data_IF_403193290238
#
_entry.id   IF_403193290238
#
_cell.length_a   1.000
_cell.length_b   1.000
_cell.length_c   1.000
_cell.angle_alpha   90.00
_cell.angle_beta   90.00
_cell.angle_gamma   90.00
#
_symmetry.space_group_name_H-M   'P 1'
#
loop_
_entity.id
_entity.type
_entity.pdbx_description
1 polymer ?
#
# COMPACT_ATOMS: atom_id res chain seq x y z
N UNK A 1 -1.94 -12.32 -16.55
CA UNK A 1 -1.88 -13.14 -15.52
C UNK A 1 -2.50 -12.01 -14.58
N UNK A 2 -2.96 -12.40 -13.29
CA UNK A 2 -4.40 -12.39 -12.93
C UNK A 2 -3.29 -11.08 -11.65
N UNK A 3 -4.03 -10.18 -11.00
CA UNK A 3 -3.23 -9.26 -10.38
C UNK A 3 -3.00 -9.75 -8.70
N UNK A 4 -3.93 -10.97 -8.41
CA UNK A 4 -3.89 -11.89 -6.88
C UNK A 4 -2.13 -12.55 -7.59
N UNK A 5 -1.64 -13.55 -8.72
CA UNK A 5 -0.51 -14.15 -8.72
C UNK A 5 1.07 -12.86 -8.96
N UNK A 6 0.38 -12.14 -9.30
CA UNK A 6 1.77 -10.88 -8.98
C UNK A 6 1.66 -10.68 -7.46
N UNK A 7 0.63 -10.19 -6.60
CA UNK A 7 0.92 -10.41 -5.26
C UNK A 7 1.94 -11.24 -5.27
N UNK A 8 1.72 -12.79 -4.89
CA UNK A 8 2.03 -13.87 -4.45
C UNK A 8 3.48 -13.64 -4.95
N UNK A 9 3.52 -13.47 -6.63
CA UNK A 9 5.14 -13.22 -6.97
C UNK A 9 5.92 -12.22 -6.16
N UNK A 10 5.37 -11.23 -5.78
CA UNK A 10 6.11 -9.81 -5.45
C UNK A 10 6.62 -9.80 -4.06
N UNK A 11 6.07 -11.42 -2.88
CA UNK A 11 6.59 -11.74 -2.11
C UNK A 11 8.28 -12.13 -2.12
N UNK A 12 8.04 -13.09 -3.71
CA UNK A 12 9.49 -14.05 -3.44
C UNK A 12 10.25 -13.22 -4.67
N UNK A 13 9.72 -12.41 -5.60
CA UNK A 13 10.61 -11.46 -6.83
C UNK A 13 9.61 -10.15 -7.00
N UNK A 14 10.34 -9.66 -6.00
CA UNK A 14 9.62 -8.24 -6.12
C UNK A 14 9.94 -7.08 -7.26
N UNK A 15 11.36 -7.28 -7.25
CA UNK A 15 12.48 -6.41 -8.65
C UNK A 15 11.51 -7.38 -10.07
N UNK A 16 11.28 -8.26 -9.83
CA UNK A 16 10.96 -9.07 -11.38
C UNK A 16 9.66 -8.25 -12.08
N UNK A 17 8.53 -8.64 -10.92
CA UNK A 17 7.68 -7.85 -11.19
C UNK A 17 7.33 -6.58 -11.23
N UNK A 18 8.35 -5.24 -10.39
CA UNK A 18 8.38 -4.06 -10.95
C UNK A 18 8.97 -3.77 -12.53
N UNK A 19 10.07 -5.00 -12.56
CA UNK A 19 9.78 -4.40 -14.26
C UNK A 19 9.21 -4.87 -15.20
N UNK A 20 8.22 -5.93 -14.62
CA UNK A 20 7.38 -6.55 -15.51
C UNK A 20 6.44 -5.27 -15.81
N UNK A 21 5.88 -4.86 -14.62
CA UNK A 21 4.85 -3.39 -14.63
C UNK A 21 5.64 -2.36 -15.45
N UNK A 22 7.02 -1.97 -15.60
CA UNK A 22 7.49 -0.62 -16.00
C UNK A 22 7.80 -1.40 -17.28
N UNK A 23 7.76 -2.25 -17.71
CA UNK A 23 8.01 -2.51 -19.35
C UNK A 23 6.49 -2.37 -20.10
N UNK A 24 5.62 -2.08 -19.46
CA UNK A 24 4.15 -1.52 -19.68
C UNK A 24 4.16 -0.15 -20.32
N UNK A 25 3.73 0.14 -21.17
CA UNK A 25 3.19 1.73 -21.68
C UNK A 25 3.01 2.61 -20.75
N UNK A 26 3.34 3.33 -20.09
CA UNK A 26 2.91 3.88 -19.30
C UNK A 26 1.53 5.00 -18.84
N UNK A 27 0.71 4.35 -18.17
CA UNK A 27 -0.81 4.57 -17.95
C UNK A 27 -0.79 5.21 -16.39
N UNK A 28 -1.19 6.41 -16.53
CA UNK A 28 -1.69 7.46 -15.11
C UNK A 28 -2.95 6.45 -14.52
N UNK A 29 -4.10 6.39 -15.25
CA UNK A 29 -5.08 5.55 -14.42
C UNK A 29 -4.68 4.37 -14.17
N UNK A 30 -3.55 3.98 -14.48
CA UNK A 30 -3.16 1.73 -14.18
C UNK A 30 -2.75 2.20 -12.58
N UNK A 31 -1.83 3.18 -12.36
CA UNK A 31 -1.52 3.36 -10.97
C UNK A 31 -2.41 4.03 -10.27
N UNK A 32 -3.46 4.86 -10.22
CA UNK A 32 -5.26 4.98 -9.49
C UNK A 32 -5.42 3.68 -9.39
N UNK A 33 -5.12 2.57 -10.37
CA UNK A 33 -6.42 1.68 -10.09
C UNK A 33 -5.67 0.58 -9.03
N UNK A 34 -4.06 0.82 -8.63
CA UNK A 34 -3.52 0.06 -7.90
C UNK A 34 -3.65 1.05 -6.43
N UNK A 35 -3.75 2.25 -6.38
CA UNK A 35 -3.78 2.88 -5.19
C UNK A 35 -5.57 2.97 -4.30
N UNK A 36 -7.07 2.83 -5.47
CA UNK A 36 -7.57 2.52 -4.82
C UNK A 36 -8.10 1.40 -4.78
N UNK A 37 -7.74 0.07 -5.19
CA UNK A 37 -7.73 -1.38 -4.82
C UNK A 37 -7.13 -1.73 -3.89
N UNK A 38 -5.73 -0.68 -3.30
CA UNK A 38 -5.00 -0.99 -2.24
C UNK A 38 -5.90 -0.46 -1.00
N UNK A 39 -6.41 1.20 -0.89
CA UNK A 39 -7.30 1.39 -0.20
C UNK A 39 -8.62 0.82 -0.17
N UNK A 40 -8.65 0.16 -1.32
CA UNK A 40 -10.43 -0.90 -0.59
C UNK A 40 -10.18 -1.48 0.17
N UNK A 41 -8.99 -2.26 -0.13
CA UNK A 41 -8.70 -3.31 0.63
C UNK A 41 -8.23 -3.19 1.94
N UNK A 42 -7.94 -1.76 2.51
CA UNK A 42 -7.02 -1.28 3.70
C UNK A 42 -8.78 -1.01 3.91
N UNK A 43 -9.52 -0.35 3.70
CA UNK A 43 -11.05 -0.22 4.19
C UNK A 43 -11.57 -1.55 4.58
N UNK A 44 -11.86 -2.26 4.11
CA UNK A 44 -11.94 -3.83 4.47
C UNK A 44 -11.42 -3.87 5.61
N UNK A 45 -9.93 -4.09 5.62
CA UNK A 45 -8.77 -4.52 7.15
C UNK A 45 -9.70 -3.64 8.13
N UNK A 46 -10.17 -2.09 8.06
CA UNK A 46 -10.55 -1.48 8.84
C UNK A 46 -12.10 -2.25 9.93
N UNK A 47 -13.09 -2.56 9.23
CA UNK A 47 -14.33 -3.26 9.87
C UNK A 47 -14.20 -4.14 10.81
N UNK A 48 -12.98 -4.66 11.18
CA UNK A 48 -13.53 -5.59 12.91
C UNK A 48 -13.15 -4.41 13.33
N UNK A 49 -12.40 -3.50 13.47
CA UNK A 49 -12.19 -2.57 14.54
C UNK A 49 -13.29 -1.72 14.65
N UNK A 50 -13.58 -1.54 13.72
CA UNK A 50 -14.86 -0.66 13.47
C UNK A 50 -15.63 -1.02 14.67
N UNK A 51 -16.28 -2.22 13.78
CA UNK A 51 -17.16 -2.83 14.42
C UNK A 51 -17.14 -3.24 16.18
N UNK A 52 -15.80 -3.23 16.41
CA UNK A 52 -15.76 -3.27 18.04
C UNK A 52 -15.90 -2.01 18.64
N UNK A 53 -15.23 -1.09 17.69
CA UNK A 53 -15.82 0.47 18.48
C UNK A 53 -17.31 0.60 18.49
N UNK A 54 -17.85 0.26 17.23
CA UNK A 54 -19.60 0.42 17.00
C UNK A 54 -20.53 -0.75 18.69
N UNK A 55 -19.70 -0.91 18.89
CA UNK A 55 -19.87 -2.49 20.03
C UNK A 55 -19.91 -1.96 21.54
N UNK A 56 -18.55 -1.12 21.50
CA UNK A 56 -18.72 -0.88 22.85
C UNK A 56 -18.77 0.93 22.75
N UNK A 57 -19.19 1.53 21.81
CA UNK A 57 -19.66 3.08 21.99
C UNK A 57 -21.07 2.90 21.24
N UNK A 58 -22.16 2.84 22.30
CA UNK A 58 -23.73 3.13 21.21
C UNK A 58 -23.83 4.15 20.89
N UNK A 59 -23.12 5.43 21.37
CA UNK A 59 -22.92 6.42 20.67
C UNK A 59 -22.77 6.74 19.26
N UNK A 60 -21.47 6.05 18.90
CA UNK A 60 -20.75 5.99 17.32
C UNK A 60 -21.57 4.80 16.57
N UNK A 61 -22.33 5.64 15.81
CA UNK A 61 -22.78 3.95 14.97
C UNK A 61 -21.67 3.48 13.51
N UNK A 62 -21.94 2.50 13.61
CA UNK A 62 -21.39 1.84 12.73
C UNK A 62 -20.79 2.57 11.30
N UNK A 63 -22.31 2.61 10.46
CA UNK A 63 -22.40 3.31 9.39
C UNK A 63 -21.53 5.05 9.19
N UNK A 64 -21.73 5.57 10.61
CA UNK A 64 -20.84 6.84 10.50
C UNK A 64 -19.49 6.69 10.60
N UNK A 65 -19.21 5.80 11.38
CA UNK A 65 -17.67 5.02 11.40
C UNK A 65 -16.74 4.92 10.14
N UNK A 66 -18.08 3.72 9.19
CA UNK A 66 -17.35 3.72 8.04
C UNK A 66 -17.35 4.41 6.85
N UNK A 67 -18.23 5.51 6.61
CA UNK A 67 -17.76 6.88 5.89
C UNK A 67 -17.24 7.33 6.52
N UNK A 68 -17.00 8.02 7.90
CA UNK A 68 -15.74 8.58 8.22
C UNK A 68 -14.43 8.12 7.44
N UNK A 69 -14.17 6.80 7.72
CA UNK A 69 -12.93 6.17 7.11
C UNK A 69 -12.92 5.97 5.91
N UNK A 70 -13.70 5.44 4.88
CA UNK A 70 -13.73 5.65 3.34
C UNK A 70 -13.35 7.10 3.19
N UNK A 71 -14.10 8.44 3.70
CA UNK A 71 -13.64 9.55 3.52
C UNK A 71 -11.98 10.04 3.95
N UNK A 72 -11.71 9.65 5.22
CA UNK A 72 -10.44 9.92 5.18
C UNK A 72 -9.40 9.30 4.31
N UNK A 73 -9.98 7.85 4.01
CA UNK A 73 -8.53 7.02 3.31
C UNK A 73 -8.85 7.90 1.57
N UNK A 74 -9.88 8.20 1.21
CA UNK A 74 -9.92 8.96 0.02
C UNK A 74 -8.98 10.29 0.26
N UNK A 75 -9.02 10.79 1.17
CA UNK A 75 -8.15 11.94 1.30
C UNK A 75 -6.76 12.11 1.48
N UNK A 76 -6.35 10.48 1.97
CA UNK A 76 -4.80 10.51 1.89
C UNK A 76 -4.63 10.20 0.03
N UNK A 77 -5.05 10.21 -0.18
CA UNK A 77 -4.75 9.85 -2.11
C UNK A 77 -3.76 11.06 -2.72
N UNK A 78 -4.17 12.62 -2.55
CA UNK A 78 -2.71 13.42 -2.48
C UNK A 78 -1.77 13.33 -1.72
N UNK A 79 -1.96 13.04 -0.65
CA UNK A 79 -0.59 12.39 0.48
C UNK A 79 -0.12 11.26 -0.52
N UNK A 80 -0.26 10.22 -0.48
CA UNK A 80 0.03 9.05 -1.08
C UNK A 80 1.07 9.51 -2.60
N UNK A 81 0.57 10.88 -3.40
CA UNK A 81 1.10 11.62 -4.82
C UNK A 81 2.32 12.37 -4.55
N UNK A 82 1.68 12.97 -3.01
CA UNK A 82 3.30 13.79 -2.59
C UNK A 82 4.50 12.67 -1.66
N UNK A 83 4.33 11.86 -1.15
CA UNK A 83 5.07 10.85 -0.20
C UNK A 83 5.71 10.64 -2.27
N UNK A 84 5.35 9.59 -3.53
CA UNK A 84 5.60 9.41 -4.23
C UNK A 84 6.48 10.64 -4.76
N UNK A 85 6.13 11.54 -5.10
CA UNK A 85 6.93 12.78 -5.72
C UNK A 85 8.17 12.94 -4.86
N UNK A 86 8.18 13.11 -3.48
CA UNK A 86 9.28 12.93 -2.45
C UNK A 86 9.98 12.16 -2.40
N UNK A 87 9.58 11.00 -2.58
CA UNK A 87 10.46 9.98 -2.51
C UNK A 87 11.66 9.49 -4.22
N UNK A 88 10.75 10.46 -4.86
CA UNK A 88 11.37 10.31 -6.38
C UNK A 88 12.37 11.57 -5.89
N UNK A 89 12.17 12.84 -5.83
CA UNK A 89 13.08 14.37 -5.53
C UNK A 89 14.26 13.50 -4.62
N UNK A 90 14.07 12.97 -3.49
CA UNK A 90 15.17 12.38 -2.42
C UNK A 90 15.68 11.56 -3.38
N UNK A 91 15.71 10.49 -4.15
CA UNK A 91 16.22 9.76 -4.85
C UNK A 91 16.99 10.22 -5.93
N UNK A 92 16.61 11.55 -6.44
CA UNK A 92 17.51 12.28 -7.71
C UNK A 92 18.80 12.34 -6.96
N UNK A 93 18.56 12.97 -5.74
CA UNK A 93 19.52 13.60 -5.23
C UNK A 93 20.57 12.88 -5.14
N UNK A 94 20.21 11.30 -4.55
CA UNK A 94 21.28 10.31 -4.62
C UNK A 94 21.82 9.59 -5.80
N UNK A 95 21.62 10.21 -7.56
CA UNK A 95 21.74 9.73 -8.75
C UNK A 95 20.69 8.88 -9.33
N UNK A 96 19.72 8.84 -8.52
CA UNK A 96 18.54 7.97 -9.80
C UNK A 96 17.70 8.48 -10.38
N UNK A 97 17.64 7.72 -11.72
CA UNK A 97 17.20 8.32 -12.58
C UNK A 97 15.69 7.79 -13.65
N UNK A 98 15.22 7.44 -12.03
CA UNK A 98 13.76 7.20 -12.41
C UNK A 98 12.61 8.19 -13.11
N UNK A 99 11.51 8.36 -13.03
CA UNK A 99 10.46 9.13 -13.19
C UNK A 99 9.48 8.99 -12.53
N UNK A 100 8.92 10.28 -12.57
CA UNK A 100 7.61 10.11 -11.27
C UNK A 100 6.06 9.28 -11.46
N UNK A 101 6.06 8.48 -12.61
CA UNK A 101 5.48 7.58 -13.08
C UNK A 101 6.01 6.52 -11.94
N UNK A 102 6.97 6.19 -12.40
CA UNK A 102 7.66 5.04 -12.03
C UNK A 102 8.00 4.54 -10.54
N UNK A 103 8.06 6.00 -9.54
CA UNK A 103 7.91 6.11 -8.41
C UNK A 103 6.61 5.87 -7.94
N UNK A 104 5.21 6.51 -8.06
CA UNK A 104 4.11 5.85 -8.19
C UNK A 104 3.95 4.49 -8.47
N UNK A 105 4.37 3.96 -9.50
CA UNK A 105 3.68 2.68 -9.30
C UNK A 105 4.67 1.84 -8.26
N UNK A 106 5.62 1.81 -7.90
CA UNK A 106 6.58 1.47 -6.98
C UNK A 106 5.84 1.41 -5.54
N UNK A 107 4.96 2.89 -5.43
CA UNK A 107 4.69 2.92 -4.09
C UNK A 107 2.95 2.33 -4.07
N UNK A 108 2.35 2.52 -5.39
CA UNK A 108 1.07 1.76 -4.97
C UNK A 108 0.86 0.38 -5.32
N UNK A 109 1.71 -0.07 -6.34
CA UNK A 109 2.00 -1.63 -6.03
C UNK A 109 2.42 -1.91 -5.02
N UNK A 110 3.32 -2.15 -4.27
CA UNK A 110 3.89 -2.43 -2.69
C UNK A 110 2.94 -2.16 -1.89
N UNK A 111 2.18 -0.93 -1.75
CA UNK A 111 0.77 -1.13 -0.86
C UNK A 111 -0.30 -1.62 -1.63
N UNK A 112 -0.49 -2.09 -2.63
CA UNK A 112 -1.66 -3.36 -2.62
C UNK A 112 -1.04 -4.57 -1.93
N UNK A 113 0.42 -4.86 -2.49
CA UNK A 113 0.83 -6.24 -1.93
C UNK A 113 0.96 -6.34 -0.77
N UNK A 114 1.04 -5.38 0.16
CA UNK A 114 0.83 -5.21 1.68
C UNK A 114 -0.17 -5.49 2.27
N UNK A 115 -1.39 -5.47 1.14
CA UNK A 115 -2.91 -5.01 1.72
C UNK A 115 -3.50 -6.07 2.40
N UNK A 116 -3.26 -7.11 2.01
CA UNK A 116 -3.81 -8.63 2.38
C UNK A 116 -2.98 -9.06 4.07
N UNK A 117 -1.77 -8.40 4.32
CA UNK A 117 -1.37 -8.50 5.36
C UNK A 117 -1.99 -7.30 6.43
N UNK A 118 -2.53 -6.47 5.83
CA UNK A 118 -3.19 -5.56 6.51
C UNK A 118 -4.37 -5.93 7.03
N UNK A 119 -4.92 -6.76 6.10
CA UNK A 119 -6.42 -7.68 6.78
C UNK A 119 -6.35 -8.33 7.93
N UNK A 120 -4.60 -9.33 7.87
CA UNK A 120 -4.73 -9.77 9.48
C UNK A 120 -4.74 -8.82 10.56
N UNK A 121 -3.89 -7.11 10.22
CA UNK A 121 -3.45 -6.83 10.79
C UNK A 121 -4.77 -6.00 12.12
N UNK A 122 -5.77 -6.13 10.67
CA UNK A 122 -7.47 -5.68 10.87
C UNK A 122 -8.32 -6.43 11.63
N UNK A 123 -8.06 -8.08 11.59
CA UNK A 123 -8.46 -8.78 12.18
C UNK A 123 -8.18 -8.74 13.82
N UNK A 124 -6.66 -8.69 14.10
CA UNK A 124 -6.12 -8.83 15.23
C UNK A 124 -6.40 -7.47 16.17
N UNK A 125 -6.65 -6.72 15.62
CA UNK A 125 -7.33 -5.02 16.33
C UNK A 125 -8.82 -5.41 16.36
N UNK A 126 -9.52 -5.43 15.71
CA UNK A 126 -10.87 -6.21 15.89
C UNK A 126 -11.25 -7.14 17.30
N UNK A 127 -11.02 -8.41 16.96
CA UNK A 127 -10.62 -9.43 17.93
C UNK A 127 -10.06 -9.43 19.35
N UNK A 128 -8.93 -9.17 19.06
CA UNK A 128 -7.75 -8.86 20.31
C UNK A 128 -7.89 -7.52 20.85
N UNK A 129 -7.92 -6.45 19.80
CA UNK A 129 -7.66 -5.14 20.39
C UNK A 129 -6.28 -4.46 20.57
N UNK A 130 -6.23 -3.68 21.43
CA UNK A 130 -4.72 -2.94 21.66
C UNK A 130 -3.94 -4.13 22.62
N UNK A 131 -2.35 -4.21 21.87
CA UNK A 131 -1.59 -5.09 22.64
C UNK A 131 -0.48 -5.18 22.33
N UNK A 132 0.07 -6.25 22.37
CA UNK A 132 1.74 -6.48 21.87
C UNK A 132 1.52 -7.46 20.72
N UNK A 133 0.85 -8.42 20.85
CA UNK A 133 0.19 -9.14 19.24
C UNK A 133 -0.32 -7.82 17.89
N UNK A 134 -1.02 -6.87 18.45
CA UNK A 134 -1.51 -5.48 17.17
C UNK A 134 -0.01 -4.95 16.84
N UNK A 135 0.72 -5.12 17.97
CA UNK A 135 1.96 -3.83 17.69
C UNK A 135 3.32 -4.98 16.97
N UNK A 136 2.95 -6.05 17.17
CA UNK A 136 3.94 -7.36 16.58
C UNK A 136 3.53 -7.20 15.27
N UNK A 137 1.81 -7.12 14.70
CA UNK A 137 1.60 -7.53 13.31
C UNK A 137 1.63 -6.39 12.79
N UNK A 138 1.45 -5.11 12.88
CA UNK A 138 1.90 -3.89 12.76
C UNK A 138 3.05 -3.72 12.09
N UNK A 139 3.94 -3.77 12.87
CA UNK A 139 5.57 -3.97 12.83
C UNK A 139 6.02 -4.97 11.75
N UNK A 140 5.16 -6.38 11.74
CA UNK A 140 5.66 -6.92 10.46
C UNK A 140 5.42 -6.38 9.22
N UNK A 141 3.83 -5.88 9.36
CA UNK A 141 2.96 -5.10 8.18
C UNK A 141 4.25 -3.83 7.68
N UNK A 142 4.43 -3.03 8.42
CA UNK A 142 5.53 -2.24 8.25
C UNK A 142 6.56 -2.54 7.48
N UNK A 143 7.47 -3.50 8.10
CA UNK A 143 8.98 -4.01 7.58
C UNK A 143 8.83 -4.64 6.05
N UNK A 144 7.35 -5.25 5.88
CA UNK A 144 6.94 -6.14 4.51
C UNK A 144 6.95 -5.04 3.78
N UNK A 145 6.08 -3.77 4.12
CA UNK A 145 5.81 -2.70 3.11
C UNK A 145 7.47 -2.05 2.82
N UNK A 146 7.86 -1.44 3.81
CA UNK A 146 9.46 -0.65 3.47
C UNK A 146 10.32 -1.35 2.72
N UNK A 147 10.41 -3.12 2.73
CA UNK A 147 11.53 -3.67 2.01
C UNK A 147 10.68 -4.30 0.65
N UNK A 148 9.34 -4.30 0.30
CA UNK A 148 9.02 -4.12 -1.33
C UNK A 148 8.79 -3.27 -1.42
N UNK A 149 8.49 -1.74 -1.47
CA UNK A 149 8.89 -0.07 -1.45
C UNK A 149 10.08 0.00 -1.80
N UNK A 150 10.82 -0.44 -1.19
CA UNK A 150 12.66 -0.43 -1.17
C UNK A 150 12.80 -0.90 -2.91
N UNK A 151 12.79 -2.30 -2.78
CA UNK A 151 12.87 -3.29 -3.83
C UNK A 151 12.74 -2.91 -4.83
N UNK A 152 11.26 -2.14 -5.19
CA UNK A 152 10.69 -1.58 -6.43
C UNK A 152 11.48 -0.03 -6.42
N UNK A 153 11.80 0.62 -5.37
CA UNK A 153 12.38 1.90 -6.21
C UNK A 153 14.24 1.69 -6.26
N UNK A 154 14.68 0.34 -5.85
CA UNK A 154 15.73 0.22 -6.15
C UNK A 154 15.95 0.30 -7.67
N UNK A 155 14.64 -0.63 -8.30
CA UNK A 155 14.73 -1.36 -9.88
C UNK A 155 13.68 0.26 -10.33
N UNK A 156 13.35 0.82 -9.83
CA UNK A 156 12.75 2.27 -10.92
C UNK A 156 13.39 3.19 -11.29
N UNK A 157 14.78 3.56 -10.15
CA UNK A 157 15.70 4.46 -10.06
C UNK A 157 17.05 4.34 -10.66
N UNK A 158 17.53 2.99 -10.40
CA UNK A 158 18.72 2.62 -10.47
C UNK A 158 19.00 1.54 -11.43
N UNK A 159 17.88 0.92 -11.91
CA UNK A 159 18.16 -0.19 -12.93
C UNK A 159 17.47 0.11 -14.11
N UNK A 160 17.70 1.13 -14.63
CA UNK A 160 17.33 1.91 -16.06
C UNK A 160 17.35 1.28 -17.17
N UNK A 161 16.17 1.22 -18.05
CA UNK A 161 15.76 -0.01 -18.97
C UNK A 161 17.08 -0.31 -19.33
N UNK A 162 16.78 -1.85 -19.08
CA UNK A 162 17.99 -2.47 -19.84
C UNK A 162 17.29 -3.08 -21.03
N UNK A 163 17.90 -2.28 -22.37
CA UNK A 163 17.45 -2.72 -23.56
C UNK A 163 17.46 -4.04 -24.14
#
# INVERSE_FOLDING_TARGET
MSATDDIRRSYRRPRVVMREHLARPASEPRALVFLLAALTVIFIAQWPRLSRIAHEMPDQPMVGLMMGTVLALLATVPVFYAIAALSHLVLRLLGGQGSWYGARVALFWSLLVVSPLMLLQGLVAGFIGRGAELSLVSALVTVAFVLLWGAALRVVEFEGKTN
#
